data_IF_766560141470
#
_entry.id   IF_766560141470
#
_cell.length_a   1.000
_cell.length_b   1.000
_cell.length_c   1.000
_cell.angle_alpha   90.00
_cell.angle_beta   90.00
_cell.angle_gamma   90.00
#
_symmetry.space_group_name_H-M   'P 1'
#
loop_
_entity.id
_entity.type
_entity.pdbx_description
1 polymer ?
#
# COMPACT_ATOMS: atom_id res chain seq x y z
N UNK A 1 15.40 -16.72 -26.26
CA UNK A 1 14.94 -15.05 -26.85
C UNK A 1 16.17 -14.24 -25.95
N UNK A 2 16.85 -13.96 -26.43
CA UNK A 2 17.88 -12.79 -26.17
C UNK A 2 17.26 -11.35 -25.76
N UNK A 3 17.20 -10.80 -24.52
CA UNK A 3 16.43 -9.64 -23.99
C UNK A 3 16.69 -8.74 -25.06
N UNK A 4 14.87 -8.00 -25.31
CA UNK A 4 15.05 -7.32 -26.23
C UNK A 4 16.06 -5.48 -25.69
N UNK A 5 16.88 -4.89 -26.78
CA UNK A 5 17.63 -3.85 -25.68
C UNK A 5 16.82 -2.73 -25.34
N UNK A 6 15.54 -2.46 -25.53
CA UNK A 6 14.87 -1.79 -25.17
C UNK A 6 13.00 -2.13 -24.58
N UNK A 7 12.50 -1.95 -23.40
CA UNK A 7 11.50 -2.40 -22.90
C UNK A 7 10.86 -1.16 -23.00
N UNK A 8 8.64 -1.03 -23.14
CA UNK A 8 8.39 -0.28 -22.96
C UNK A 8 7.67 -0.06 -21.74
N UNK A 9 7.79 0.86 -21.05
CA UNK A 9 7.16 0.97 -19.42
C UNK A 9 6.43 2.69 -19.59
N UNK A 10 5.52 2.01 -18.43
CA UNK A 10 4.91 3.08 -18.08
C UNK A 10 4.78 4.00 -16.39
N UNK A 11 5.19 5.06 -16.39
CA UNK A 11 4.61 5.62 -14.65
C UNK A 11 3.18 6.04 -14.47
N UNK A 12 2.31 5.74 -13.59
CA UNK A 12 1.53 5.86 -13.05
C UNK A 12 1.27 5.92 -11.93
N UNK A 13 0.24 6.69 -11.43
CA UNK A 13 0.37 7.28 -9.86
C UNK A 13 -1.12 6.26 -9.11
N UNK A 14 -0.59 5.48 -8.23
CA UNK A 14 -1.86 4.46 -7.90
C UNK A 14 -2.28 5.23 -6.07
N UNK A 15 -3.63 5.03 -6.06
CA UNK A 15 -4.59 5.58 -5.09
C UNK A 15 -4.37 7.23 -5.73
N UNK A 16 -4.23 7.47 -6.83
CA UNK A 16 -4.30 9.02 -6.92
C UNK A 16 -5.51 9.11 -7.82
N UNK A 17 -6.31 10.85 -6.65
CA UNK A 17 -7.32 11.44 -7.73
C UNK A 17 -6.57 11.74 -9.09
N UNK A 18 -5.71 12.22 -9.13
CA UNK A 18 -5.20 12.58 -10.44
C UNK A 18 -3.90 12.63 -10.67
N UNK A 19 -3.33 13.23 -11.68
CA UNK A 19 -1.57 12.63 -11.93
C UNK A 19 -0.66 13.76 -10.82
N UNK A 20 0.39 13.30 -10.85
CA UNK A 20 1.29 14.12 -9.74
C UNK A 20 0.69 13.56 -8.53
N UNK A 21 -0.17 12.97 -7.75
CA UNK A 21 -0.93 12.36 -6.59
C UNK A 21 -0.34 10.87 -6.27
N UNK A 22 -1.48 10.21 -5.38
CA UNK A 22 -1.43 8.80 -4.96
C UNK A 22 0.71 8.35 -4.76
N UNK A 23 0.90 7.17 -5.06
CA UNK A 23 2.13 6.47 -5.20
C UNK A 23 2.78 5.86 -6.61
N UNK A 24 3.45 7.01 -6.64
CA UNK A 24 4.11 6.58 -7.94
C UNK A 24 4.87 5.10 -8.24
N UNK A 25 4.42 4.41 -9.51
CA UNK A 25 5.26 3.46 -9.77
C UNK A 25 5.72 3.16 -11.42
N UNK A 26 6.73 2.79 -11.43
CA UNK A 26 6.99 2.38 -12.88
C UNK A 26 6.07 0.94 -13.17
N UNK A 27 5.99 0.80 -14.09
CA UNK A 27 5.48 -0.92 -14.87
C UNK A 27 5.84 -0.85 -16.24
N UNK A 28 6.89 -1.71 -16.08
CA UNK A 28 7.43 -2.63 -17.18
C UNK A 28 6.75 -3.76 -17.66
N UNK A 29 6.84 -3.83 -19.04
CA UNK A 29 6.23 -4.43 -20.14
C UNK A 29 7.07 -5.35 -20.72
N UNK A 30 7.09 -6.60 -20.77
CA UNK A 30 7.59 -7.62 -21.78
C UNK A 30 8.35 -8.64 -20.91
N UNK A 31 8.58 -8.14 -19.75
CA UNK A 31 9.84 -8.54 -18.64
C UNK A 31 10.10 -9.84 -18.61
N UNK A 32 9.93 -10.75 -19.74
CA UNK A 32 10.28 -12.47 -19.99
C UNK A 32 11.76 -12.55 -19.68
N UNK A 33 12.34 -11.88 -20.45
CA UNK A 33 13.64 -12.29 -20.72
C UNK A 33 15.01 -11.73 -19.87
N UNK A 34 14.40 -11.04 -18.71
CA UNK A 34 14.80 -10.08 -17.54
C UNK A 34 15.79 -10.62 -16.68
N UNK A 35 17.05 -10.92 -16.34
CA UNK A 35 17.89 -10.82 -15.40
C UNK A 35 16.93 -10.87 -13.71
N UNK A 36 16.66 -11.14 -12.27
CA UNK A 36 16.76 -10.56 -11.42
C UNK A 36 17.95 -9.01 -11.31
N UNK A 37 19.09 -9.23 -11.78
CA UNK A 37 19.74 -8.17 -11.68
C UNK A 37 19.96 -7.57 -12.51
N UNK A 38 19.22 -7.41 -13.71
CA UNK A 38 18.26 -6.50 -14.69
C UNK A 38 17.51 -5.24 -14.11
N UNK A 39 16.48 -6.36 -13.44
CA UNK A 39 14.95 -6.21 -12.80
C UNK A 39 15.54 -5.13 -11.95
N UNK A 40 16.41 -5.67 -11.14
CA UNK A 40 17.11 -4.62 -9.59
C UNK A 40 17.60 -3.27 -10.17
N UNK A 41 18.59 -3.47 -11.09
CA UNK A 41 19.23 -1.86 -11.45
C UNK A 41 18.17 -0.99 -12.09
N UNK A 42 17.08 -1.59 -13.11
CA UNK A 42 16.38 -0.84 -13.41
C UNK A 42 15.09 -0.29 -12.43
N UNK A 43 14.52 -0.91 -11.12
CA UNK A 43 14.20 -0.44 -10.45
C UNK A 43 14.92 0.46 -9.51
N UNK A 44 16.27 0.39 -9.75
CA UNK A 44 17.16 1.51 -9.11
C UNK A 44 16.85 2.62 -9.81
N UNK A 45 17.03 2.67 -11.28
CA UNK A 45 17.48 3.41 -11.75
C UNK A 45 16.20 4.70 -12.76
N UNK A 46 14.80 3.87 -12.37
CA UNK A 46 13.83 4.67 -11.88
C UNK A 46 13.46 5.21 -10.19
N UNK A 47 13.99 4.57 -9.54
CA UNK A 47 14.14 5.70 -8.09
C UNK A 47 12.70 5.70 -7.31
N UNK A 48 11.56 5.39 -7.88
CA UNK A 48 10.11 5.13 -7.43
C UNK A 48 10.50 4.19 -6.21
N UNK A 49 9.34 4.24 -5.29
CA UNK A 49 8.93 3.30 -3.86
C UNK A 49 9.18 2.10 -4.95
N UNK A 50 8.24 1.58 -5.74
CA UNK A 50 8.80 0.12 -6.52
C UNK A 50 8.62 0.35 -7.66
N UNK A 51 8.96 -0.76 -8.62
CA UNK A 51 8.74 -0.93 -9.84
C UNK A 51 8.12 -2.76 -9.92
N UNK A 52 7.40 -2.62 -10.69
CA UNK A 52 6.66 -3.51 -11.31
C UNK A 52 6.64 -4.18 -12.64
N UNK A 53 7.26 -5.55 -13.31
CA UNK A 53 8.34 -5.93 -14.04
C UNK A 53 6.90 -6.76 -14.27
N UNK A 54 5.74 -7.23 -15.37
CA UNK A 54 5.56 -7.48 -16.26
C UNK A 54 5.80 -8.72 -17.23
N UNK A 55 5.17 -10.55 -16.70
CA UNK A 55 5.76 -11.37 -17.80
C UNK A 55 4.56 -12.35 -17.85
N UNK A 56 5.26 -13.06 -18.99
CA UNK A 56 4.29 -14.59 -19.21
C UNK A 56 3.79 -15.10 -17.89
N UNK A 57 2.67 -15.26 -17.68
CA UNK A 57 2.13 -16.21 -16.71
C UNK A 57 2.77 -17.76 -16.40
N UNK A 58 3.30 -18.74 -15.49
CA UNK A 58 3.76 -19.89 -15.80
C UNK A 58 2.83 -20.48 -14.98
N UNK A 59 2.18 -20.60 -14.13
CA UNK A 59 1.14 -20.95 -13.25
C UNK A 59 -0.39 -21.36 -13.28
N UNK A 60 -0.60 -20.48 -14.09
CA UNK A 60 -1.61 -20.74 -15.16
C UNK A 60 -2.68 -19.38 -14.44
N UNK A 61 -2.29 -18.30 -14.20
CA UNK A 61 -2.70 -16.92 -13.75
C UNK A 61 -2.73 -15.90 -14.94
N UNK A 62 -3.55 -15.00 -14.95
CA UNK A 62 -3.45 -14.54 -16.46
C UNK A 62 -2.27 -13.43 -16.37
N UNK A 63 -1.44 -13.17 -16.01
CA UNK A 63 0.35 -12.59 -15.89
C UNK A 63 0.89 -12.56 -14.61
N UNK A 64 2.39 -12.72 -14.69
CA UNK A 64 2.98 -12.91 -13.72
C UNK A 64 3.55 -11.69 -13.20
N UNK A 65 3.79 -11.04 -11.81
CA UNK A 65 4.29 -9.65 -11.87
C UNK A 65 5.53 -10.08 -10.67
N UNK A 66 6.85 -9.69 -10.63
CA UNK A 66 8.18 -8.89 -10.05
C UNK A 66 7.93 -7.38 -10.02
N UNK A 67 8.24 -7.29 -8.16
CA UNK A 67 7.82 -6.18 -7.48
C UNK A 67 9.74 -5.97 -7.58
N UNK A 68 10.58 -4.55 -7.01
CA UNK A 68 11.64 -4.33 -7.07
C UNK A 68 11.47 -2.82 -6.06
N UNK A 69 11.73 -2.47 -5.25
CA UNK A 69 12.04 -1.24 -4.30
C UNK A 69 13.62 -0.98 -5.14
N UNK A 70 14.44 -0.12 -5.32
CA UNK A 70 15.26 0.39 -5.55
C UNK A 70 16.28 -0.52 -5.01
N UNK A 71 16.42 -1.19 -3.90
CA UNK A 71 17.16 -2.17 -3.34
C UNK A 71 16.95 -3.87 -3.06
N UNK A 72 15.77 -4.00 -3.11
CA UNK A 72 15.82 -5.76 -3.06
C UNK A 72 14.14 -6.25 -3.92
N UNK A 73 14.41 -7.22 -4.52
CA UNK A 73 12.56 -7.83 -5.06
C UNK A 73 12.15 -7.87 -3.66
N UNK A 74 10.40 -7.67 -3.79
CA UNK A 74 9.61 -7.97 -3.24
C UNK A 74 8.35 -9.39 -3.49
N UNK A 75 8.38 -10.05 -2.86
CA UNK A 75 7.38 -11.23 -2.74
C UNK A 75 5.69 -10.55 -3.28
N UNK A 76 5.14 -9.67 -2.77
CA UNK A 76 4.07 -8.58 -2.72
C UNK A 76 4.20 -7.86 -2.56
N UNK A 77 3.55 -6.96 -3.08
CA UNK A 77 3.33 -5.38 -2.75
C UNK A 77 1.91 -4.80 -3.23
N UNK A 78 1.10 -4.05 -2.43
CA UNK A 78 -0.28 -3.75 -2.76
C UNK A 78 -0.30 -3.00 -3.93
N UNK A 79 0.12 -1.38 -3.54
CA UNK A 79 0.49 -0.16 -4.70
C UNK A 79 0.93 -0.98 -6.23
N UNK A 80 1.90 -1.91 -5.88
CA UNK A 80 2.31 -2.18 -7.83
C UNK A 80 1.39 -3.01 -7.93
N UNK A 81 1.08 -3.82 -7.34
CA UNK A 81 -0.33 -4.82 -7.78
C UNK A 81 -1.56 -4.00 -8.22
N UNK A 82 -1.92 -3.46 -8.02
CA UNK A 82 -3.03 -2.35 -8.38
C UNK A 82 -3.00 -1.35 -9.22
N UNK A 83 -1.53 -0.78 -9.58
CA UNK A 83 -1.49 -0.22 -10.81
C UNK A 83 -1.02 -0.96 -11.33
N UNK A 84 -0.17 -2.25 -11.34
CA UNK A 84 0.09 -3.41 -12.66
C UNK A 84 -0.89 -3.69 -13.68
N UNK A 85 -1.84 -4.12 -12.60
CA UNK A 85 -3.21 -4.94 -13.21
C UNK A 85 -4.39 -3.97 -13.64
N UNK A 86 -4.35 -2.67 -13.21
CA UNK A 86 -5.39 -1.57 -13.98
C UNK A 86 -4.88 -1.33 -15.21
N UNK A 87 -3.06 -1.34 -15.36
CA UNK A 87 -2.50 -0.86 -16.61
C UNK A 87 -2.33 -1.72 -17.67
N UNK A 88 -2.85 -2.92 -17.01
CA UNK A 88 -3.02 -4.17 -18.25
C UNK A 88 -4.28 -4.15 -18.76
N UNK A 89 -5.36 -3.62 -17.62
CA UNK A 89 -6.69 -3.60 -18.49
C UNK A 89 -6.86 -2.24 -19.84
N UNK A 90 -5.94 -1.30 -18.84
CA UNK A 90 -6.53 0.19 -19.08
C UNK A 90 -5.96 -0.12 -20.69
N UNK A 91 -4.45 -0.55 -20.89
CA UNK A 91 -3.79 -0.60 -21.98
C UNK A 91 -4.30 -1.61 -23.05
N UNK A 92 -5.12 -2.32 -22.85
CA UNK A 92 -5.83 -3.46 -23.75
C UNK A 92 -5.28 -4.86 -23.82
N UNK A 93 -4.15 -5.19 -22.62
CA UNK A 93 -3.64 -6.19 -22.53
C UNK A 93 -4.44 -7.74 -22.11
N UNK A 94 -5.00 -7.01 -21.23
CA UNK A 94 -6.24 -7.76 -20.51
C UNK A 94 -7.62 -6.82 -20.97
N UNK A 95 -8.99 -8.17 -20.90
CA UNK A 95 -9.84 -7.81 -19.86
C UNK A 95 -10.11 -7.60 -18.85
N UNK A 96 -11.01 -6.29 -18.38
CA UNK A 96 -11.42 -6.42 -16.53
C UNK A 96 -12.05 -7.21 -16.76
N UNK A 97 -12.16 -7.46 -14.97
CA UNK A 97 -12.87 -8.37 -14.48
C UNK A 97 -11.87 -8.88 -13.37
N UNK A 98 -11.89 -10.12 -12.80
CA UNK A 98 -10.98 -10.96 -11.48
C UNK A 98 -9.95 -11.26 -12.46
N UNK A 99 -8.37 -10.53 -12.53
CA UNK A 99 -7.60 -11.17 -12.89
C UNK A 99 -7.01 -12.09 -11.76
N UNK A 100 -5.67 -13.15 -11.99
CA UNK A 100 -5.38 -13.51 -11.27
C UNK A 100 -3.56 -13.76 -11.30
N UNK A 101 -3.08 -12.87 -10.22
CA UNK A 101 -1.86 -12.28 -10.55
C UNK A 101 -0.94 -13.27 -10.08
N UNK A 102 -0.04 -13.90 -10.77
CA UNK A 102 1.38 -14.92 -10.37
C UNK A 102 2.50 -13.60 -9.35
N UNK A 103 2.56 -14.09 -8.41
CA UNK A 103 4.21 -13.08 -7.76
C UNK A 103 4.70 -13.77 -6.56
N UNK A 104 5.68 -13.22 -5.83
CA UNK A 104 6.46 -14.28 -5.10
C UNK A 104 5.73 -14.88 -3.62
N UNK A 105 4.59 -14.30 -3.42
CA UNK A 105 3.11 -14.87 -2.76
C UNK A 105 2.81 -16.04 -2.96
N UNK A 106 2.72 -16.16 -4.40
CA UNK A 106 1.23 -17.12 -4.91
C UNK A 106 0.65 -16.37 -5.66
N UNK A 107 -0.57 -17.24 -6.58
CA UNK A 107 -1.54 -16.63 -7.17
C UNK A 107 -2.46 -15.65 -6.28
N UNK A 108 -2.56 -14.74 -6.83
CA UNK A 108 -3.48 -13.47 -6.37
C UNK A 108 -4.33 -12.76 -6.71
N UNK A 109 -6.23 -12.59 -6.42
CA UNK A 109 -6.96 -12.53 -6.87
C UNK A 109 -7.04 -10.69 -7.28
N UNK A 110 -7.32 -10.04 -8.25
CA UNK A 110 -7.06 -8.66 -8.20
C UNK A 110 -8.37 -8.49 -9.07
N UNK A 111 -9.23 -7.60 -8.72
CA UNK A 111 -10.32 -7.30 -9.39
C UNK A 111 -10.60 -5.97 -9.93
N UNK A 112 -10.57 -5.83 -11.35
CA UNK A 112 -10.30 -4.49 -12.17
C UNK A 112 -11.82 -3.83 -12.98
N UNK A 113 -11.86 -3.03 -12.61
CA UNK A 113 -12.34 -2.38 -13.43
C UNK A 113 -11.79 -0.76 -14.20
N UNK A 114 -12.64 0.00 -15.01
CA UNK A 114 -12.12 1.04 -15.49
C UNK A 114 -11.72 1.91 -14.80
N UNK A 115 -12.24 2.44 -13.73
CA UNK A 115 -11.28 3.17 -12.44
C UNK A 115 -10.18 2.56 -11.96
N UNK A 116 -10.10 1.91 -11.46
CA UNK A 116 -9.28 1.17 -11.02
C UNK A 116 -8.93 -0.26 -10.60
N UNK A 117 -8.03 -0.71 -9.44
CA UNK A 117 -8.01 -2.00 -8.80
C UNK A 117 -8.67 -2.20 -7.61
N UNK A 118 -8.98 -3.19 -7.28
CA UNK A 118 -8.90 -4.11 -5.83
C UNK A 118 -8.46 -5.14 -5.53
N UNK A 119 -7.41 -4.98 -4.09
CA UNK A 119 -6.88 -6.14 -3.99
C UNK A 119 -7.94 -6.69 -2.45
N UNK A 120 -7.92 -7.72 -2.01
CA UNK A 120 -7.99 -8.72 -0.73
C UNK A 120 -7.05 -8.72 -0.01
N UNK A 121 -7.04 -8.40 1.32
CA UNK A 121 -5.84 -8.33 2.20
C UNK A 121 -5.54 -9.93 2.46
N UNK A 122 -4.41 -10.41 3.16
CA UNK A 122 -4.45 -11.70 3.93
C UNK A 122 -5.26 -12.11 5.13
N UNK A 123 -5.06 -12.69 5.87
CA UNK A 123 -5.63 -12.61 7.23
C UNK A 123 -5.41 -11.89 8.29
N UNK A 124 -6.85 -11.17 8.76
CA UNK A 124 -6.69 -10.23 9.73
C UNK A 124 -5.72 -10.96 10.78
N UNK A 125 -4.75 -9.59 11.30
CA UNK A 125 -4.16 -9.96 12.71
C UNK A 125 -4.24 -8.97 13.51
N UNK A 126 -4.21 -9.04 14.82
CA UNK A 126 -4.65 -8.15 15.81
C UNK A 126 -3.55 -8.29 16.70
N UNK A 127 -3.04 -7.53 17.43
CA UNK A 127 -1.90 -7.77 19.10
C UNK A 127 -2.32 -6.22 19.82
N UNK A 128 -1.73 -6.76 20.90
CA UNK A 128 -1.51 -5.35 22.43
C UNK A 128 -0.21 -4.59 21.51
N UNK A 129 -0.18 -3.97 21.30
CA UNK A 129 0.95 -2.76 20.98
C UNK A 129 1.56 -2.44 22.11
N UNK A 130 2.34 -0.86 21.69
CA UNK A 130 3.52 -0.24 22.67
C UNK A 130 2.35 0.56 23.74
N UNK A 131 3.05 1.35 24.48
CA UNK A 131 1.89 2.77 25.30
C UNK A 131 1.62 3.62 24.41
N UNK A 132 0.38 4.01 24.45
CA UNK A 132 0.32 4.78 23.34
C UNK A 132 0.97 6.29 23.51
N UNK A 133 1.40 6.75 24.80
CA UNK A 133 2.37 7.64 25.24
C UNK A 133 3.60 7.77 24.85
N UNK A 134 4.20 6.38 25.07
CA UNK A 134 5.68 5.92 24.66
C UNK A 134 5.94 6.13 22.86
N UNK A 135 4.78 5.59 22.21
CA UNK A 135 4.73 5.98 21.02
C UNK A 135 4.28 7.44 20.47
N UNK A 136 3.96 7.90 21.06
CA UNK A 136 3.42 9.46 20.92
C UNK A 136 4.51 10.52 21.02
N UNK A 137 5.44 10.15 22.05
CA UNK A 137 6.76 10.41 22.16
C UNK A 137 7.74 10.52 21.41
N UNK A 138 7.48 9.39 20.52
CA UNK A 138 8.51 8.53 19.30
C UNK A 138 8.27 9.50 18.24
N UNK A 139 6.78 10.13 17.76
CA UNK A 139 6.81 10.78 17.28
C UNK A 139 6.60 12.38 17.17
N UNK A 140 7.15 12.76 18.28
CA UNK A 140 7.03 14.35 18.37
C UNK A 140 5.59 14.83 19.15
N UNK A 141 4.64 14.14 19.54
CA UNK A 141 3.66 13.79 20.02
C UNK A 141 3.46 13.95 21.56
N UNK A 142 2.18 14.60 21.86
CA UNK A 142 2.59 14.65 23.80
C UNK A 142 1.08 13.65 23.86
N UNK A 143 0.83 13.04 24.79
CA UNK A 143 -0.67 12.84 25.72
C UNK A 143 -1.61 13.58 25.66
N UNK A 144 -1.74 14.66 25.15
CA UNK A 144 -2.98 15.72 24.75
C UNK A 144 -3.31 15.26 23.73
N UNK A 145 -2.40 14.79 23.06
CA UNK A 145 -2.60 14.66 21.46
C UNK A 145 -3.71 13.27 21.03
N UNK A 146 -3.86 12.18 22.16
CA UNK A 146 -4.32 11.25 22.13
C UNK A 146 -6.05 10.91 22.28
N UNK A 147 -6.40 9.96 21.22
CA UNK A 147 -7.99 10.11 21.45
C UNK A 147 -8.33 8.96 22.52
N UNK A 148 -7.16 8.27 23.30
CA UNK A 148 -7.77 7.37 24.26
C UNK A 148 -8.00 5.88 23.68
N UNK A 149 -7.38 5.51 22.92
CA UNK A 149 -7.84 3.86 22.22
C UNK A 149 -6.25 3.15 22.42
N UNK A 150 -6.33 2.12 22.92
CA UNK A 150 -5.00 1.47 22.56
C UNK A 150 -4.34 1.30 21.45
N UNK A 151 -2.79 1.41 21.31
CA UNK A 151 -1.47 1.67 19.77
C UNK A 151 -1.54 0.49 19.34
N UNK A 152 -2.64 -0.54 19.25
CA UNK A 152 -2.83 -2.00 18.92
C UNK A 152 -2.21 -2.08 17.37
N UNK A 153 -1.25 -3.21 17.48
CA UNK A 153 -0.89 -3.88 15.79
C UNK A 153 -1.49 -4.56 15.23
N UNK A 154 -1.87 -4.00 13.79
CA UNK A 154 -2.94 -4.31 13.01
C UNK A 154 -2.61 -5.07 11.50
N UNK A 155 -2.70 -5.67 11.46
CA UNK A 155 -3.13 -6.15 9.46
C UNK A 155 -3.92 -6.93 8.85
N UNK A 156 -3.68 -7.14 7.32
CA UNK A 156 -4.23 -7.55 7.04
C UNK A 156 -3.60 -8.30 5.81
N UNK A 157 -2.25 -9.18 6.21
CA UNK A 157 -0.83 -8.89 5.34
C UNK A 157 0.19 -8.31 6.25
N UNK A 158 0.80 -7.29 5.36
CA UNK A 158 1.76 -6.84 6.79
C UNK A 158 1.34 -5.70 7.82
N UNK A 159 1.48 -5.81 9.17
CA UNK A 159 1.07 -5.19 10.33
C UNK A 159 1.86 -4.16 10.41
N UNK A 160 1.01 -2.97 11.10
CA UNK A 160 1.79 -1.68 11.49
C UNK A 160 0.93 -1.46 13.06
N UNK A 161 1.74 -0.45 13.43
CA UNK A 161 0.97 -0.05 14.82
C UNK A 161 0.14 1.44 14.74
N UNK A 162 -0.67 1.49 14.96
CA UNK A 162 -1.95 2.45 14.85
C UNK A 162 -1.95 3.29 16.05
N UNK A 163 -1.60 4.76 15.74
CA UNK A 163 -1.79 5.47 17.10
C UNK A 163 -2.82 6.54 16.61
N UNK A 164 -3.93 6.58 17.37
CA UNK A 164 -5.24 7.10 17.02
C UNK A 164 -5.00 8.67 17.96
N UNK A 165 -5.14 9.29 16.69
CA UNK A 165 -4.99 11.02 17.54
C UNK A 165 -5.82 12.07 17.06
N UNK A 166 -6.20 13.01 17.48
CA UNK A 166 -6.70 14.39 17.37
C UNK A 166 -6.12 14.38 15.94
N UNK A 167 -7.54 15.19 15.36
CA UNK A 167 -7.20 15.51 13.55
C UNK A 167 -5.95 16.73 13.62
N UNK A 168 -5.37 17.17 14.30
CA UNK A 168 -4.55 18.65 14.48
C UNK A 168 -3.23 18.19 14.44
N UNK A 169 -3.33 16.89 15.06
CA UNK A 169 -1.76 16.34 15.95
C UNK A 169 -1.18 15.87 14.50
N UNK A 170 -2.36 14.85 13.71
CA UNK A 170 -1.59 14.14 12.65
C UNK A 170 -0.17 14.59 12.00
N UNK A 171 -0.55 15.96 11.36
CA UNK A 171 0.40 16.98 10.59
C UNK A 171 1.92 17.29 11.36
N UNK A 172 1.51 17.28 12.24
CA UNK A 172 2.89 17.68 13.42
C UNK A 172 3.17 16.20 13.49
N UNK A 173 2.66 15.18 13.25
CA UNK A 173 3.76 13.91 14.35
C UNK A 173 5.46 13.96 13.37
N UNK A 174 6.60 13.52 14.06
CA UNK A 174 7.65 13.78 13.72
C UNK A 174 8.76 12.81 14.24
N UNK A 175 8.47 11.54 13.15
CA UNK A 175 9.35 10.52 14.01
C UNK A 175 10.97 10.43 14.30
N UNK A 176 10.90 9.81 15.52
CA UNK A 176 12.69 9.94 15.63
C UNK A 176 12.48 8.29 15.72
N UNK A 177 13.78 8.34 14.35
CA UNK A 177 14.29 6.69 14.52
C UNK A 177 14.32 6.18 15.09
N UNK A 178 15.31 6.22 16.19
CA UNK A 178 15.87 5.94 17.18
C UNK A 178 14.87 5.35 18.19
N UNK A 179 14.21 6.69 18.75
CA UNK A 179 13.03 5.98 19.65
C UNK A 179 12.03 4.77 18.69
N UNK A 180 11.62 4.92 17.51
CA UNK A 180 10.73 3.83 17.11
C UNK A 180 11.48 2.54 16.63
N UNK A 181 12.39 2.63 16.45
CA UNK A 181 13.80 1.29 16.25
C UNK A 181 13.41 0.74 17.92
N UNK A 182 13.57 0.92 18.83
CA UNK A 182 13.52 1.17 20.43
C UNK A 182 12.18 0.02 20.44
N UNK A 183 11.16 0.64 19.63
CA UNK A 183 9.41 0.36 19.90
C UNK A 183 9.45 -0.98 19.08
N UNK A 184 10.16 -0.68 17.85
CA UNK A 184 10.34 -1.92 16.50
C UNK A 184 9.33 -1.94 15.64
N UNK A 185 8.51 -3.22 15.25
CA UNK A 185 7.76 -3.59 14.15
C UNK A 185 8.24 -2.54 12.89
N UNK A 186 6.69 -2.74 11.74
CA UNK A 186 7.32 -2.25 10.34
C UNK A 186 6.96 -1.39 9.91
N UNK A 187 6.22 -0.49 10.72
CA UNK A 187 5.79 1.15 10.74
C UNK A 187 4.78 1.37 11.05
N UNK A 188 4.43 2.64 11.24
CA UNK A 188 3.28 3.32 12.24
C UNK A 188 2.42 3.92 11.40
N UNK A 189 1.16 4.11 11.79
CA UNK A 189 -0.05 4.50 11.03
C UNK A 189 -0.25 5.44 11.99
N UNK A 190 -0.18 7.12 12.13
CA UNK A 190 -0.57 8.13 12.87
C UNK A 190 -1.64 8.63 11.94
N UNK A 191 -3.00 8.93 12.93
CA UNK A 191 -3.85 8.61 11.90
C UNK A 191 -5.26 9.70 13.12
N UNK A 192 -6.47 10.23 12.41
CA UNK A 192 -7.70 10.23 13.14
C UNK A 192 -8.46 10.23 12.19
N UNK A 193 -9.82 9.92 13.28
CA UNK A 193 -11.20 9.21 12.64
C UNK A 193 -12.12 9.97 12.72
N UNK A 194 -12.92 10.40 11.56
CA UNK A 194 -13.96 11.15 11.10
C UNK A 194 -15.26 10.25 10.97
N UNK A 195 -16.25 9.86 12.49
CA UNK A 195 -17.19 9.56 12.09
C UNK A 195 -18.42 9.48 11.06
N UNK A 196 -18.30 10.86 10.70
CA UNK A 196 -19.59 11.31 9.75
C UNK A 196 -19.21 11.00 8.40
N UNK A 197 -18.04 10.91 8.10
CA UNK A 197 -18.10 10.43 6.60
C UNK A 197 -17.31 9.11 6.47
N UNK A 198 -16.88 8.17 7.52
CA UNK A 198 -16.47 7.01 7.55
C UNK A 198 -14.93 6.84 7.13
N UNK A 199 -14.22 8.14 7.84
CA UNK A 199 -12.58 8.38 6.59
C UNK A 199 -11.35 8.97 8.26
N UNK A 200 -10.45 8.11 7.61
CA UNK A 200 -9.09 8.44 8.31
C UNK A 200 -8.26 9.13 7.77
N UNK A 201 -7.80 9.86 8.36
CA UNK A 201 -6.62 11.22 7.67
C UNK A 201 -5.44 10.29 8.36
N UNK A 202 -4.78 10.00 7.43
CA UNK A 202 -3.19 9.00 8.19
C UNK A 202 -2.05 9.29 7.30
N UNK A 203 -0.80 9.52 7.96
CA UNK A 203 0.56 9.16 8.11
C UNK A 203 1.00 8.22 8.24
N UNK A 204 1.74 7.22 7.35
CA UNK A 204 2.30 6.27 7.72
C UNK A 204 3.51 6.22 7.72
N UNK A 205 4.98 5.86 8.92
CA UNK A 205 6.62 5.95 8.97
C UNK A 205 6.85 4.38 8.69
N UNK A 206 7.27 3.91 7.64
CA UNK A 206 7.92 2.64 7.91
C UNK A 206 9.48 2.36 8.00
N UNK A 207 9.81 1.27 8.88
CA UNK A 207 10.91 1.25 9.12
C UNK A 207 11.78 0.53 7.93
N UNK A 208 11.38 -0.47 6.90
CA UNK A 208 12.04 -0.34 5.55
C UNK A 208 12.54 1.20 4.72
N UNK A 209 12.00 2.42 5.12
CA UNK A 209 12.08 3.59 4.98
C UNK A 209 13.16 3.93 5.62
N UNK A 210 13.39 3.59 6.91
CA UNK A 210 14.42 4.35 7.57
C UNK A 210 13.61 5.39 8.94
N UNK A 211 11.87 5.11 8.81
CA UNK A 211 11.39 5.73 9.49
C UNK A 211 10.87 6.99 8.54
N UNK A 212 11.06 6.74 6.97
CA UNK A 212 10.87 7.81 6.20
C UNK A 212 9.18 7.66 6.03
N UNK A 213 8.46 8.23 5.77
CA UNK A 213 6.72 8.77 5.28
C UNK A 213 6.86 7.55 3.37
N UNK A 214 5.67 7.22 3.81
CA UNK A 214 5.55 6.65 2.67
C UNK A 214 3.53 7.46 1.86
N UNK A 215 3.65 7.95 0.68
CA UNK A 215 2.52 8.33 0.29
C UNK A 215 0.78 7.73 0.30
N UNK A 216 1.19 6.03 0.25
CA UNK A 216 -0.13 5.23 0.43
C UNK A 216 0.17 3.93 0.23
N UNK A 217 -0.01 3.91 1.35
CA UNK A 217 0.32 2.62 2.01
C UNK A 217 -0.96 1.38 2.06
N UNK A 218 -1.36 0.79 1.25
CA UNK A 218 -2.24 -0.17 1.31
C UNK A 218 -2.38 -1.01 2.10
N UNK A 219 -1.21 -1.59 2.54
CA UNK A 219 -1.67 -2.60 3.98
C UNK A 219 -1.88 -1.86 5.15
N UNK A 220 -1.28 -0.62 5.22
CA UNK A 220 -1.88 -0.06 6.63
C UNK A 220 -2.99 0.91 6.47
N UNK A 221 -3.41 0.89 5.35
CA UNK A 221 -5.03 0.68 4.92
C UNK A 221 -5.94 -0.14 5.27
N UNK A 222 -5.47 -1.45 5.03
CA UNK A 222 -6.42 -2.61 5.25
C UNK A 222 -6.31 -2.93 6.52
N UNK A 223 -5.35 -2.65 7.24
CA UNK A 223 -5.22 -3.16 9.13
C UNK A 223 -5.87 -1.82 9.66
N UNK A 224 -6.30 -0.62 9.06
CA UNK A 224 -7.15 0.68 9.75
C UNK A 224 -8.55 0.63 10.09
N UNK A 225 -8.73 -0.90 9.15
CA UNK A 225 -10.07 -1.62 9.52
C UNK A 225 -10.34 -2.54 10.32
N UNK A 226 -9.01 -3.67 10.13
CA UNK A 226 -9.22 -4.47 11.68
C UNK A 226 -9.00 -3.66 13.00
N UNK A 227 -7.97 -2.59 12.83
CA UNK A 227 -7.94 -1.69 13.95
C UNK A 227 -9.37 -1.10 14.62
N UNK A 228 -9.87 -0.52 13.83
CA UNK A 228 -11.52 0.61 13.63
C UNK A 228 -12.45 -0.78 14.06
N UNK A 229 -12.53 -1.74 13.58
CA UNK A 229 -13.57 -2.72 14.14
C UNK A 229 -13.10 -3.26 15.53
N UNK A 230 -11.84 -3.39 15.73
CA UNK A 230 -11.45 -3.89 17.21
C UNK A 230 -11.59 -3.15 18.55
N UNK A 231 -11.42 -1.66 17.81
CA UNK A 231 -11.93 -0.20 18.70
C UNK A 231 -12.76 -0.27 18.54
N UNK A 232 -14.03 -0.55 17.58
CA UNK A 232 -15.73 -0.67 18.40
C UNK A 232 -15.84 1.16 17.35
N UNK A 233 -14.77 1.13 16.60
CA UNK A 233 -15.22 2.52 15.80
C UNK A 233 -16.15 2.04 14.58
N UNK A 234 -16.17 1.04 14.13
CA UNK A 234 -16.84 0.06 12.88
C UNK A 234 -17.69 -0.86 13.60
N UNK A 235 -19.29 -1.01 12.71
CA UNK A 235 -19.93 -2.25 13.23
C UNK A 235 -18.92 -3.50 13.57
N UNK A 236 -19.60 -4.05 14.49
CA UNK A 236 -19.19 -5.45 14.76
C UNK A 236 -19.80 -6.64 14.01
N UNK A 237 -20.43 -6.39 13.37
CA UNK A 237 -21.04 -7.55 12.08
C UNK A 237 -21.42 -6.96 10.78
N UNK A 238 -20.82 -7.83 9.64
CA UNK A 238 -21.38 -7.30 8.17
C UNK A 238 -19.75 -6.69 7.90
N UNK A 239 -20.32 -5.90 6.64
CA UNK A 239 -19.54 -5.39 6.07
C UNK A 239 -19.38 -3.76 6.16
N UNK A 240 -18.51 -3.15 6.62
CA UNK A 240 -18.19 -1.31 6.79
C UNK A 240 -17.31 -0.83 5.20
N UNK A 241 -17.27 -0.18 4.59
CA UNK A 241 -16.71 0.72 3.97
C UNK A 241 -16.21 1.74 4.92
N UNK A 242 -14.89 2.53 4.54
CA UNK A 242 -14.38 3.24 5.03
C UNK A 242 -13.15 3.96 4.00
N UNK A 243 -12.67 5.31 3.90
CA UNK A 243 -11.87 5.52 3.22
C UNK A 243 -10.83 6.25 4.23
N UNK A 244 -9.24 5.60 3.48
CA UNK A 244 -8.16 6.47 3.96
C UNK A 244 -7.53 7.13 3.31
N UNK A 245 -7.19 8.61 3.27
CA UNK A 245 -6.29 9.78 3.31
C UNK A 245 -5.05 9.62 3.75
N UNK A 246 -4.26 9.80 2.92
CA UNK A 246 -2.74 9.60 2.81
C UNK A 246 -1.81 10.75 2.47
N UNK A 247 -0.63 10.92 2.11
CA UNK A 247 0.06 11.47 2.00
C UNK A 247 -0.28 13.49 1.58
N UNK A 248 -1.13 13.51 1.96
CA UNK A 248 -1.29 15.19 2.38
C UNK A 248 0.15 15.86 2.40
N UNK A 249 0.62 16.03 3.15
CA UNK A 249 1.80 16.19 4.15
C UNK A 249 2.81 16.48 3.16
N UNK A 250 3.05 14.77 2.52
CA UNK A 250 4.29 15.16 1.39
C UNK A 250 3.99 15.69 0.27
N UNK A 251 2.52 16.78 -0.19
CA UNK A 251 2.05 17.10 -1.16
C UNK A 251 1.52 16.08 -2.38
N UNK A 252 1.40 14.74 -1.92
CA UNK A 252 0.90 13.22 -3.29
C UNK A 252 -0.16 13.11 -2.15
N UNK A 253 -1.57 13.40 -2.11
CA UNK A 253 -2.03 12.97 -1.71
C UNK A 253 -2.75 11.89 -2.13
N UNK A 254 -3.31 11.13 -1.40
CA UNK A 254 -3.80 9.42 -1.90
C UNK A 254 -5.49 9.33 -1.00
N UNK A 255 -6.41 8.77 -2.11
CA UNK A 255 -7.69 7.88 -2.11
C UNK A 255 -7.43 6.80 -1.86
N UNK A 256 -7.38 5.86 -0.46
CA UNK A 256 -7.91 4.41 -0.60
C UNK A 256 -9.19 4.36 0.16
N UNK A 257 -9.82 3.63 -0.98
CA UNK A 257 -11.61 3.30 -0.56
C UNK A 257 -11.10 1.83 -0.10
N UNK A 258 -11.77 1.28 0.98
CA UNK A 258 -11.50 0.05 1.86
C UNK A 258 -12.89 -0.51 2.55
N UNK A 259 -12.98 -1.52 2.31
CA UNK A 259 -14.09 -2.43 2.86
C UNK A 259 -12.64 -3.29 4.51
N UNK A 260 -14.09 -3.31 5.53
CA UNK A 260 -13.47 -4.47 6.42
C UNK A 260 -15.31 -5.53 6.63
N UNK A 261 -14.81 -6.59 6.81
CA UNK A 261 -16.27 -7.96 6.71
C UNK A 261 -15.84 -8.09 8.44
N UNK A 262 -16.76 -8.14 9.30
CA UNK A 262 -16.25 -8.51 10.58
C UNK A 262 -17.58 -9.35 11.16
N UNK A 263 -16.89 -10.33 12.20
CA UNK A 263 -18.28 -11.07 12.79
C UNK A 263 -17.89 -11.30 14.44
N UNK A 264 -18.73 -11.01 14.91
CA UNK A 264 -18.84 -10.61 16.73
C UNK A 264 -17.69 -9.95 16.85
N UNK A 265 -17.54 -8.70 16.11
CA UNK A 265 -16.05 -7.75 16.62
C UNK A 265 -15.22 -8.11 15.98
N UNK A 266 -14.80 -8.91 15.52
CA UNK A 266 -13.54 -9.40 14.87
C UNK A 266 -13.30 -9.26 13.19
N UNK A 267 -12.24 -8.64 12.25
CA UNK A 267 -12.09 -8.57 11.45
C UNK A 267 -11.94 -10.44 10.41
N UNK A 268 -12.94 -10.48 9.75
CA UNK A 268 -12.76 -11.53 8.85
C UNK A 268 -11.93 -11.40 7.80
N UNK A 269 -12.12 -10.09 6.66
CA UNK A 269 -11.46 -9.86 5.51
C UNK A 269 -11.71 -8.39 5.16
N UNK A 270 -10.18 -7.95 4.76
CA UNK A 270 -10.61 -5.80 4.09
C UNK A 270 -9.87 -6.22 2.99
N UNK A 271 -10.62 -5.10 2.37
CA UNK A 271 -10.24 -4.95 0.96
C UNK A 271 -9.92 -3.48 0.98
N UNK A 272 -9.08 -3.15 -0.41
CA UNK A 272 -7.96 -1.80 -0.79
C UNK A 272 -8.38 -1.82 -2.06
N UNK A 273 -8.72 -0.60 -2.47
CA UNK A 273 -8.97 -0.37 -3.92
C UNK A 273 -8.31 1.53 -4.36
N UNK A 274 -8.42 1.65 -5.16
CA UNK A 274 -8.23 3.18 -5.35
C UNK A 274 -8.08 3.51 -7.43
N UNK A 275 -8.03 4.67 -7.25
CA UNK A 275 -7.85 5.20 -8.98
C UNK A 275 -6.31 4.83 -9.23
N UNK A 276 -5.74 4.85 -10.36
CA UNK A 276 -4.74 4.92 -11.27
C UNK A 276 -4.64 5.67 -12.27
N UNK A 277 -4.04 6.50 -12.15
CA UNK A 277 -3.38 7.36 -13.14
C UNK A 277 -2.12 7.92 -14.00
N UNK A 278 -2.03 7.30 -15.16
CA UNK A 278 -1.36 7.03 -16.30
C UNK A 278 -0.17 8.82 -16.17
N UNK A 279 0.72 8.71 -16.00
CA UNK A 279 1.39 9.97 -15.89
C UNK A 279 2.86 10.06 -17.34
N UNK A 280 3.07 9.08 -17.69
CA UNK A 280 4.55 9.45 -18.65
C UNK A 280 4.07 7.75 -19.17
N UNK A 281 4.62 7.35 -20.34
CA UNK A 281 5.13 6.26 -20.89
C UNK A 281 6.42 6.98 -21.86
N UNK A 282 7.37 5.40 -22.07
CA UNK A 282 8.43 5.79 -22.90
C UNK A 282 9.09 4.12 -22.58
N UNK A 283 10.29 3.98 -23.64
CA UNK A 283 11.14 3.22 -23.95
C UNK A 283 12.51 3.24 -22.86
N UNK A 284 13.01 2.48 -22.16
CA UNK A 284 14.24 1.67 -21.19
C UNK A 284 14.86 0.90 -21.95
N UNK A 285 16.15 1.33 -21.67
CA UNK A 285 17.40 0.22 -21.97
C UNK A 285 17.18 -0.60 -21.28
N UNK A 286 17.79 -2.10 -21.52
CA UNK A 286 18.06 -3.07 -20.94
C UNK A 286 19.53 -2.92 -20.46
N UNK A 287 19.84 -2.92 -19.05
CA UNK A 287 20.87 -2.72 -18.55
C UNK A 287 21.84 -4.23 -18.99
N UNK A 288 23.35 -4.13 -19.43
CA UNK A 288 24.07 -5.18 -19.78
C UNK A 288 24.38 -5.78 -18.68
#
# INVERSE_FOLDING_TARGET
MDAPAALDYEIVDVFAPHAFAGNSLAVVFDADGLTTGQCQRLANEFNLSETSFLSAPREGGDYRLRIFTPNVELPFAGHPSVGAAHTLVRTGRLAAGTLHQECGAGVLDVVVDGAGARLSGGTPTLAEGPDPADLAEALGLSRADLVGHPADVAGCGLAFTYLHVHPDAVDRALPDPAALDAIGGHGVSVFSWDHATATARARVFADGLGWGEDPATGSAALGTGVWLAAAGLLAGEGTSDYVVRQGEWMGRPSVLTCTVTTTAGAALAATVAGPVVPVASGRIRVPS
#
